data_IF_113408889516
#
_entry.id   IF_113408889516
#
_cell.length_a   1.000
_cell.length_b   1.000
_cell.length_c   1.000
_cell.angle_alpha   90.00
_cell.angle_beta   90.00
_cell.angle_gamma   90.00
#
_symmetry.space_group_name_H-M   'P 1'
#
loop_
_entity.id
_entity.type
_entity.pdbx_description
1 polymer ?
#
# COMPACT_ATOMS: atom_id res chain seq x y z
N UNK A 1 -22.76 27.34 44.71
CA UNK A 1 -21.81 27.38 43.91
C UNK A 1 -21.04 26.35 43.37
N UNK A 2 -21.91 25.77 42.09
CA UNK A 2 -21.13 24.31 41.10
C UNK A 2 -21.63 24.97 39.95
N UNK A 3 -21.31 25.76 39.47
CA UNK A 3 -21.07 26.30 38.11
C UNK A 3 -18.97 26.21 37.75
N UNK A 4 -18.86 25.26 37.45
CA UNK A 4 -17.27 25.08 36.67
C UNK A 4 -17.10 23.96 36.15
N UNK A 5 -17.64 22.84 36.75
CA UNK A 5 -17.08 21.37 36.31
C UNK A 5 -17.65 20.90 34.73
N UNK A 6 -18.52 21.29 34.68
CA UNK A 6 -19.47 20.83 33.22
C UNK A 6 -19.33 21.27 32.13
N UNK A 7 -18.26 22.93 31.85
CA UNK A 7 -17.76 23.52 31.06
C UNK A 7 -16.47 23.17 30.87
N UNK A 8 -15.82 22.48 31.68
CA UNK A 8 -14.50 22.11 31.36
C UNK A 8 -14.73 20.78 30.73
N UNK A 9 -15.32 19.91 31.10
CA UNK A 9 -15.71 18.58 30.57
C UNK A 9 -15.99 18.45 28.69
N UNK A 10 -16.98 19.94 28.47
CA UNK A 10 -17.29 19.96 27.16
C UNK A 10 -15.90 20.41 26.47
N UNK A 11 -15.28 21.35 26.80
CA UNK A 11 -13.66 21.77 25.79
C UNK A 11 -12.75 21.02 26.05
N UNK A 12 -12.71 19.90 26.67
CA UNK A 12 -11.57 18.47 26.61
C UNK A 12 -12.34 17.49 25.57
N UNK A 13 -14.01 17.64 25.51
CA UNK A 13 -14.17 17.18 24.48
C UNK A 13 -13.98 17.35 22.91
N UNK A 14 -14.80 18.47 22.82
CA UNK A 14 -14.12 19.49 21.72
C UNK A 14 -13.19 19.30 21.38
N UNK A 15 -12.05 19.55 22.38
CA UNK A 15 -10.42 19.50 21.81
C UNK A 15 -9.92 17.79 21.37
N UNK A 16 -10.14 16.79 21.53
CA UNK A 16 -10.21 15.60 21.36
C UNK A 16 -10.44 15.39 20.23
N UNK A 17 -12.16 15.95 19.98
CA UNK A 17 -12.76 15.44 18.78
C UNK A 17 -11.92 16.04 17.46
N UNK A 18 -11.10 17.60 17.69
CA UNK A 18 -10.84 18.65 16.76
C UNK A 18 -8.94 17.93 16.54
N UNK A 19 -8.68 17.10 17.87
CA UNK A 19 -7.75 16.13 17.61
C UNK A 19 -7.24 14.89 16.54
N UNK A 20 -8.66 14.14 16.62
CA UNK A 20 -8.82 13.10 16.19
C UNK A 20 -9.41 13.46 14.86
N UNK A 21 -10.04 14.59 14.30
CA UNK A 21 -10.44 15.09 12.92
C UNK A 21 -8.85 15.10 12.01
N UNK A 22 -7.90 16.07 13.15
CA UNK A 22 -6.84 16.16 12.12
C UNK A 22 -5.86 14.90 11.98
N UNK A 23 -6.05 13.83 13.41
CA UNK A 23 -5.28 12.53 12.91
C UNK A 23 -5.69 11.83 11.30
N UNK A 24 -7.31 11.57 11.63
CA UNK A 24 -8.06 10.80 10.61
C UNK A 24 -7.21 12.12 8.97
N UNK A 25 -7.15 13.13 9.37
CA UNK A 25 -6.96 13.87 8.08
C UNK A 25 -5.48 13.65 7.43
N UNK A 26 -4.61 13.51 8.45
CA UNK A 26 -3.16 13.46 8.23
C UNK A 26 -2.85 11.62 7.38
N UNK A 27 -3.93 10.69 8.18
CA UNK A 27 -3.97 9.69 8.02
C UNK A 27 -4.32 9.28 6.33
N UNK A 28 -5.37 10.04 5.88
CA UNK A 28 -5.34 10.16 4.55
C UNK A 28 -4.78 10.98 3.79
N UNK A 29 -4.77 11.93 4.06
CA UNK A 29 -3.19 13.21 3.23
C UNK A 29 -2.46 11.80 2.62
N UNK A 30 -1.43 11.01 3.74
CA UNK A 30 -0.64 10.12 3.54
C UNK A 30 -1.27 8.85 2.51
N UNK A 31 -2.10 8.46 2.83
CA UNK A 31 -2.85 7.12 2.06
C UNK A 31 -2.65 7.52 0.78
N UNK A 32 -3.04 8.72 0.48
CA UNK A 32 -3.54 9.61 -1.20
C UNK A 32 -2.66 9.35 -1.50
N UNK A 33 -0.89 10.31 -1.06
CA UNK A 33 -0.35 10.83 -1.71
C UNK A 33 0.77 9.48 -2.62
N UNK A 34 0.51 7.85 -1.63
CA UNK A 34 1.23 7.22 -2.16
C UNK A 34 0.64 6.51 -2.92
N UNK A 35 -0.53 6.37 -3.25
CA UNK A 35 -1.41 5.36 -3.31
C UNK A 35 -1.20 4.47 -4.67
N UNK A 36 0.06 4.67 -5.44
CA UNK A 36 0.32 4.32 -6.97
C UNK A 36 1.75 2.93 -6.17
N UNK A 37 1.60 3.33 -5.17
CA UNK A 37 2.79 2.21 -4.65
C UNK A 37 2.30 1.73 -3.11
N UNK A 38 2.73 0.30 -2.82
CA UNK A 38 3.17 -0.14 -1.67
C UNK A 38 3.94 -1.15 -1.15
N UNK A 39 3.97 -1.34 0.37
CA UNK A 39 5.25 -2.27 0.55
C UNK A 39 4.32 -3.68 1.20
N UNK A 40 5.10 -4.61 0.69
CA UNK A 40 5.02 -6.26 1.31
C UNK A 40 6.05 -6.54 1.86
N UNK A 41 5.87 -7.28 2.89
CA UNK A 41 6.68 -7.76 3.27
C UNK A 41 5.98 -10.06 2.75
N UNK A 42 5.38 -9.95 2.37
CA UNK A 42 5.15 -11.53 1.83
C UNK A 42 6.68 -12.19 1.05
N UNK A 43 7.11 -13.79 1.32
CA UNK A 43 7.93 -13.64 0.90
C UNK A 43 7.86 -14.76 -0.66
N UNK A 44 8.14 -14.30 -1.37
CA UNK A 44 7.84 -14.73 -2.70
C UNK A 44 9.07 -15.22 -3.27
N UNK A 45 9.13 -16.07 -4.52
CA UNK A 45 9.99 -16.59 -4.99
C UNK A 45 10.48 -15.97 -6.46
N UNK A 46 11.44 -15.25 -6.85
CA UNK A 46 11.20 -14.74 -8.17
C UNK A 46 11.08 -15.60 -9.07
N UNK A 47 9.95 -14.99 -10.22
CA UNK A 47 9.26 -15.55 -11.03
C UNK A 47 7.94 -15.72 -11.67
N UNK A 48 7.90 -15.95 -12.69
CA UNK A 48 6.80 -15.68 -13.88
C UNK A 48 5.50 -16.37 -13.01
N UNK A 49 4.20 -15.87 -13.39
CA UNK A 49 3.42 -16.85 -13.41
C UNK A 49 2.77 -15.71 -11.90
N UNK A 50 1.49 -16.53 -11.21
CA UNK A 50 0.67 -15.93 -10.33
C UNK A 50 1.31 -15.79 -9.45
N UNK A 51 1.66 -14.48 -8.77
CA UNK A 51 1.89 -14.07 -7.09
C UNK A 51 0.67 -12.86 -6.63
N UNK A 52 0.75 -13.45 -5.18
CA UNK A 52 0.02 -13.08 -4.20
C UNK A 52 1.03 -12.62 -3.22
N UNK A 53 0.32 -11.08 -3.18
CA UNK A 53 0.98 -10.29 -2.12
C UNK A 53 -0.05 -9.84 -1.17
N UNK A 54 0.46 -9.11 0.54
CA UNK A 54 -0.51 -8.83 0.89
C UNK A 54 0.43 -7.04 0.99
N UNK A 55 -0.76 -6.47 0.58
CA UNK A 55 -0.18 -4.59 0.74
C UNK A 55 -1.07 -4.24 1.83
N UNK A 56 -0.94 -2.97 1.73
CA UNK A 56 -2.02 -1.58 1.98
C UNK A 56 -3.54 -1.69 1.27
N UNK A 57 -4.20 -1.55 1.86
CA UNK A 57 -5.14 -1.00 1.99
C UNK A 57 -5.37 0.12 0.77
N UNK A 58 -6.36 0.57 -0.32
CA UNK A 58 -6.75 2.08 -0.55
C UNK A 58 -5.58 2.34 -2.08
N UNK A 59 -4.93 1.70 -2.18
CA UNK A 59 -4.43 1.63 -3.14
C UNK A 59 -4.32 1.57 -4.62
N UNK A 60 -3.98 2.41 -5.62
CA UNK A 60 -4.62 2.45 -7.47
C UNK A 60 -4.22 1.03 -8.24
N UNK A 61 -4.58 -0.07 -7.37
CA UNK A 61 -3.89 -1.46 -8.15
C UNK A 61 -4.92 -1.73 -8.88
N UNK A 62 -5.62 -0.94 -9.74
CA UNK A 62 -6.95 -1.42 -10.33
C UNK A 62 -7.27 -2.20 -11.14
N UNK A 63 -8.00 -3.77 -10.83
CA UNK A 63 -8.08 -4.36 -11.58
C UNK A 63 -8.10 -4.63 -12.88
N UNK A 64 -6.97 -5.95 -13.38
CA UNK A 64 -7.11 -5.95 -15.04
C UNK A 64 -6.47 -4.25 -15.76
N UNK A 65 -5.91 -3.38 -15.43
CA UNK A 65 -5.68 -2.43 -15.91
C UNK A 65 -4.21 -1.86 -15.48
N UNK A 66 -3.35 -1.53 -14.47
CA UNK A 66 -2.23 -1.63 -14.66
C UNK A 66 -0.81 -2.38 -14.78
N UNK A 67 -0.23 -2.37 -15.09
CA UNK A 67 1.12 -3.36 -15.05
C UNK A 67 1.69 -2.94 -13.56
N UNK A 68 2.09 -3.58 -12.78
CA UNK A 68 2.90 -3.17 -11.63
C UNK A 68 4.48 -3.88 -11.89
N UNK A 69 5.54 -3.21 -11.26
CA UNK A 69 6.59 -3.68 -10.49
C UNK A 69 7.09 -4.06 -9.02
N UNK A 70 6.96 -5.77 -8.47
CA UNK A 70 7.59 -5.64 -7.70
C UNK A 70 9.09 -5.76 -7.92
N UNK A 71 9.59 -4.56 -6.73
CA UNK A 71 11.15 -4.62 -6.57
C UNK A 71 11.42 -4.91 -4.98
N UNK A 72 12.70 -5.84 -4.78
CA UNK A 72 13.10 -5.61 -3.54
C UNK A 72 13.55 -4.37 -3.67
N UNK A 73 13.57 -3.99 -1.84
CA UNK A 73 14.03 -2.86 -1.83
C UNK A 73 15.12 -2.23 -1.50
N UNK A 74 16.12 -3.23 -0.94
CA UNK A 74 17.49 -3.56 -0.65
C UNK A 74 18.43 -3.77 -1.86
N UNK A 75 17.66 -4.30 -3.00
CA UNK A 75 18.71 -5.12 -4.12
C UNK A 75 17.33 -5.00 -5.59
N UNK A 76 17.78 -3.78 -5.91
CA UNK A 76 17.17 -3.25 -7.67
C UNK A 76 17.59 -4.37 -8.38
N UNK A 77 18.20 -5.01 -8.10
CA UNK A 77 18.54 -6.22 -9.29
C UNK A 77 17.18 -7.21 -9.41
N UNK A 78 16.45 -7.52 -8.26
CA UNK A 78 15.85 -8.35 -8.02
C UNK A 78 14.28 -7.81 -8.32
N UNK A 79 13.70 -7.74 -9.30
CA UNK A 79 12.45 -8.06 -9.96
C UNK A 79 11.62 -8.43 -10.57
N UNK A 80 10.15 -8.47 -10.06
CA UNK A 80 8.92 -9.58 -11.40
C UNK A 80 8.28 -7.87 -11.71
N UNK A 81 7.55 -8.10 -12.74
CA UNK A 81 6.93 -7.33 -13.84
C UNK A 81 5.53 -8.12 -14.06
N UNK A 82 4.74 -7.48 -14.24
CA UNK A 82 3.22 -8.32 -14.02
C UNK A 82 2.18 -7.50 -14.22
N UNK A 83 1.14 -8.14 -15.02
CA UNK A 83 -0.29 -7.48 -14.79
C UNK A 83 -1.06 -7.62 -13.46
N UNK A 84 -1.75 -7.10 -12.90
CA UNK A 84 -2.92 -6.70 -11.85
C UNK A 84 -3.77 -7.82 -12.43
N UNK A 85 -4.48 -8.88 -11.59
CA UNK A 85 -5.04 -9.78 -11.89
C UNK A 85 -6.25 -9.99 -10.63
N UNK A 86 -6.04 -9.56 -9.44
CA UNK A 86 -7.06 -8.84 -8.72
C UNK A 86 -6.65 -8.00 -7.34
N UNK A 87 -7.20 -6.98 -7.09
CA UNK A 87 -6.92 -6.38 -5.76
C UNK A 87 -7.88 -6.07 -4.62
N UNK A 88 -8.16 -6.82 -3.70
CA UNK A 88 -9.29 -6.82 -2.93
C UNK A 88 -9.15 -6.78 -1.57
N UNK A 89 -9.33 -5.46 -0.77
CA UNK A 89 -8.79 -5.16 0.70
C UNK A 89 -7.09 -5.00 0.86
N UNK A 90 -6.51 -5.97 0.96
CA UNK A 90 -5.18 -5.56 1.36
C UNK A 90 -4.41 -7.15 0.41
N UNK A 91 -5.17 -7.74 -0.15
CA UNK A 91 -4.34 -8.96 -1.12
C UNK A 91 -4.16 -8.32 -2.59
N UNK A 92 -3.51 -8.58 -2.68
CA UNK A 92 -3.33 -8.19 -4.09
C UNK A 92 -2.33 -9.58 -5.30
N UNK A 93 -3.63 -9.48 -6.16
CA UNK A 93 -2.72 -11.00 -7.28
C UNK A 93 -2.39 -10.20 -8.44
N UNK A 94 -0.83 -10.87 -9.17
CA UNK A 94 -0.54 -10.12 -10.13
C UNK A 94 -0.19 -11.35 -10.85
N UNK A 95 -0.02 -11.55 -11.90
CA UNK A 95 0.46 -12.09 -13.69
C UNK A 95 1.41 -11.71 -13.79
N UNK A 96 3.11 -12.71 -13.03
CA UNK A 96 4.05 -11.92 -13.53
C UNK A 96 4.50 -12.36 -14.99
N UNK A 97 5.25 -11.71 -15.84
CA UNK A 97 5.69 -12.25 -16.90
C UNK A 97 7.21 -11.62 -17.35
N UNK A 98 7.64 -11.07 -16.47
CA UNK A 98 8.82 -10.41 -16.47
C UNK A 98 9.75 -10.44 -15.26
N UNK A 99 10.95 -11.00 -15.15
CA UNK A 99 11.71 -11.09 -13.78
C UNK A 99 13.34 -10.85 -13.86
N UNK A 100 13.98 -10.02 -12.92
CA UNK A 100 15.04 -9.48 -12.67
C UNK A 100 15.72 -10.38 -11.85
N UNK A 101 16.93 -11.31 -11.77
CA UNK A 101 16.99 -12.31 -10.99
C UNK A 101 16.87 -13.40 -10.54
N UNK A 102 17.02 -14.24 -9.25
CA UNK A 102 16.46 -15.20 -8.86
C UNK A 102 16.44 -15.35 -7.28
N UNK A 103 16.14 -15.95 -6.78
CA UNK A 103 15.83 -16.07 -5.01
C UNK A 103 14.28 -15.82 -4.18
N UNK A 104 14.36 -15.91 -2.91
CA UNK A 104 12.89 -15.40 -2.06
C UNK A 104 13.06 -14.22 -1.64
N UNK A 105 12.54 -13.36 -1.76
CA UNK A 105 12.14 -11.83 -1.08
C UNK A 105 11.24 -11.78 -0.51
N UNK A 106 11.15 -11.18 0.68
CA UNK A 106 10.33 -10.15 1.80
C UNK A 106 10.42 -8.75 1.96
N UNK A 107 10.83 -8.37 1.26
CA UNK A 107 10.92 -7.23 1.13
C UNK A 107 10.67 -5.93 -0.07
N UNK A 108 8.90 -6.31 -0.42
CA UNK A 108 8.98 -5.66 -1.56
C UNK A 108 8.27 -4.35 -1.54
N UNK A 109 8.84 -3.51 -2.26
CA UNK A 109 7.59 -2.21 -2.84
C UNK A 109 7.62 -2.44 -4.46
N UNK A 110 5.55 -2.37 -4.59
CA UNK A 110 5.01 -2.57 -5.59
C UNK A 110 4.95 -1.57 -6.30
N UNK A 111 4.80 -0.59 -7.22
CA UNK A 111 4.64 0.30 -7.85
C UNK A 111 3.69 0.31 -9.33
N UNK A 112 3.19 0.99 -9.87
CA UNK A 112 2.53 0.78 -11.04
C UNK A 112 3.60 1.32 -11.75
N UNK A 113 3.41 0.33 -13.20
CA UNK A 113 3.98 0.29 -13.96
C UNK A 113 4.09 0.64 -15.78
N UNK A 114 4.80 1.13 -16.52
CA UNK A 114 4.23 0.04 -18.07
C UNK A 114 4.45 -0.77 -18.43
N UNK A 115 3.44 -1.49 -19.31
CA UNK A 115 4.36 -2.95 -19.89
C UNK A 115 5.97 -2.82 -20.31
N UNK A 116 6.84 -3.57 -20.08
CA UNK A 116 8.35 -3.45 -20.46
C UNK A 116 8.29 -3.70 -21.65
N UNK A 117 8.91 -2.76 -22.67
CA UNK A 117 8.95 -2.77 -24.43
C UNK A 117 7.63 -2.71 -25.07
N UNK A 118 7.09 -1.88 -24.61
CA UNK A 118 5.81 -1.24 -25.52
C UNK A 118 5.53 0.16 -24.77
#
# INVERSE_FOLDING_TARGET
>A
MAIELSHISDSEADTRRAVNTVVDEIEDALNNSLSMFATSTTTRTIGTGSHTFTVEAGRTFLYALPYVQAADRDDASKWMTGKVTSYIGTTLIVSMDDVGGTGSRSNWIIGVAGRRGL
#
